data_IF_162860867478
#
_entry.id   IF_162860867478
#
_cell.length_a   1.000
_cell.length_b   1.000
_cell.length_c   1.000
_cell.angle_alpha   90.00
_cell.angle_beta   90.00
_cell.angle_gamma   90.00
#
_symmetry.space_group_name_H-M   'P 1'
#
loop_
_entity.id
_entity.type
_entity.pdbx_description
1 polymer ?
#
# COMPACT_ATOMS: atom_id res chain seq x y z
N UNK A 1 -11.45 -21.91 -16.06
CA UNK A 1 -10.17 -21.84 -15.89
C UNK A 1 -9.27 -20.21 -15.71
N UNK A 2 -9.00 -19.99 -14.37
CA UNK A 2 -7.95 -19.10 -13.92
C UNK A 2 -7.05 -18.61 -15.53
N UNK A 3 -6.96 -17.41 -15.23
CA UNK A 3 -6.25 -17.09 -16.37
C UNK A 3 -5.19 -17.34 -16.28
N UNK A 4 -4.03 -18.16 -16.98
CA UNK A 4 -2.28 -18.04 -16.51
C UNK A 4 -1.98 -17.42 -17.17
N UNK A 5 -1.43 -16.44 -15.87
CA UNK A 5 -0.65 -14.67 -16.19
C UNK A 5 0.79 -15.10 -16.29
N UNK A 6 1.39 -14.99 -17.31
CA UNK A 6 3.15 -15.40 -17.28
C UNK A 6 3.55 -14.26 -17.21
N UNK A 7 4.42 -14.14 -16.72
CA UNK A 7 5.87 -12.55 -16.24
C UNK A 7 6.96 -12.85 -17.45
N UNK A 8 6.80 -12.89 -18.45
CA UNK A 8 8.82 -13.12 -19.03
C UNK A 8 9.85 -12.49 -18.11
N UNK A 9 10.51 -12.76 -17.95
CA UNK A 9 12.16 -12.21 -17.68
C UNK A 9 12.35 -10.78 -18.22
N UNK A 10 12.01 -10.61 -19.55
CA UNK A 10 12.05 -8.88 -20.18
C UNK A 10 11.00 -8.26 -19.73
N UNK A 11 10.05 -8.72 -18.84
CA UNK A 11 8.58 -7.51 -18.70
C UNK A 11 7.53 -7.55 -19.32
N UNK A 12 7.20 -8.79 -19.96
CA UNK A 12 6.33 -8.92 -20.60
C UNK A 12 5.13 -10.48 -20.08
N UNK A 13 3.78 -9.26 -19.75
CA UNK A 13 2.65 -10.06 -19.68
C UNK A 13 1.84 -10.88 -20.55
N UNK A 14 2.15 -12.10 -20.49
CA UNK A 14 1.54 -13.03 -21.64
C UNK A 14 -0.07 -13.43 -21.03
N UNK A 15 -0.81 -13.64 -21.95
CA UNK A 15 -1.83 -13.67 -21.73
C UNK A 15 -2.65 -14.76 -22.91
N UNK A 16 -3.44 -15.28 -22.61
CA UNK A 16 -4.55 -16.13 -23.81
C UNK A 16 -5.01 -14.85 -24.54
N UNK A 17 -5.13 -13.16 -24.51
CA UNK A 17 -5.67 -12.59 -25.26
C UNK A 17 -4.11 -10.95 -26.00
N UNK A 18 -3.39 -11.85 -25.73
CA UNK A 18 -1.95 -11.25 -26.38
C UNK A 18 -0.88 -10.98 -25.34
N UNK A 19 0.06 -10.38 -25.28
CA UNK A 19 1.53 -9.57 -25.16
C UNK A 19 1.01 -8.37 -24.52
N UNK A 20 1.09 -7.76 -23.09
CA UNK A 20 1.17 -6.24 -22.70
C UNK A 20 2.90 -6.46 -21.71
N UNK A 21 3.10 -5.03 -21.77
CA UNK A 21 4.11 -4.65 -21.60
C UNK A 21 4.06 -4.12 -19.60
N UNK A 22 5.12 -4.29 -18.87
CA UNK A 22 5.18 -4.40 -17.64
C UNK A 22 5.18 -2.64 -17.25
N UNK A 23 4.91 -1.87 -16.45
CA UNK A 23 5.75 -1.21 -16.35
C UNK A 23 7.19 -1.07 -15.95
N UNK A 24 7.97 0.56 -16.37
CA UNK A 24 9.37 0.07 -15.97
C UNK A 24 8.96 -0.10 -14.33
N UNK A 25 8.65 0.23 -13.90
CA UNK A 25 8.87 0.38 -12.19
C UNK A 25 8.49 -1.59 -11.89
N UNK A 26 7.51 -1.90 -12.66
CA UNK A 26 6.91 -3.20 -12.18
C UNK A 26 8.10 -4.26 -12.92
N UNK A 27 9.04 -3.84 -14.00
CA UNK A 27 10.27 -4.60 -14.12
C UNK A 27 11.13 -4.87 -13.22
N UNK A 28 11.56 -3.40 -12.84
CA UNK A 28 12.81 -3.60 -11.80
C UNK A 28 12.25 -3.94 -10.56
N UNK A 29 11.15 -4.17 -10.01
CA UNK A 29 10.48 -4.78 -9.05
C UNK A 29 10.82 -6.42 -9.39
N UNK A 30 10.23 -7.25 -10.53
CA UNK A 30 10.60 -8.37 -10.75
C UNK A 30 11.69 -8.73 -10.85
N UNK A 31 12.94 -7.86 -10.99
CA UNK A 31 14.56 -8.07 -10.94
C UNK A 31 14.59 -8.72 -9.63
N UNK A 32 14.26 -7.52 -8.83
CA UNK A 32 14.54 -8.21 -7.27
C UNK A 32 14.14 -9.30 -6.57
N UNK A 33 12.93 -9.30 -7.10
CA UNK A 33 12.02 -10.42 -6.39
C UNK A 33 12.86 -11.83 -7.17
N UNK A 34 13.52 -11.83 -8.20
CA UNK A 34 14.05 -12.83 -8.79
C UNK A 34 15.46 -13.13 -8.02
N UNK A 35 15.68 -12.24 -7.62
CA UNK A 35 17.56 -12.25 -6.74
C UNK A 35 17.53 -13.27 -5.46
N UNK A 36 15.90 -13.11 -5.14
CA UNK A 36 15.54 -13.64 -4.05
C UNK A 36 15.38 -12.71 -2.91
N UNK A 37 15.76 -11.38 -2.75
CA UNK A 37 15.38 -10.04 -2.15
C UNK A 37 14.25 -9.67 -2.05
N UNK A 38 14.09 -9.02 -0.99
CA UNK A 38 12.25 -8.33 -0.63
C UNK A 38 12.63 -7.06 -1.30
N UNK A 39 10.81 -7.18 -2.25
CA UNK A 39 10.47 -5.79 -2.47
C UNK A 39 10.66 -4.50 -2.26
N UNK A 40 11.43 -3.41 -2.36
CA UNK A 40 11.07 -2.21 -2.13
C UNK A 40 9.65 -2.13 -1.50
N UNK A 41 9.75 -1.67 -0.26
CA UNK A 41 8.72 -0.58 -0.26
C UNK A 41 7.98 0.22 -0.79
N UNK A 42 6.75 0.48 -0.84
CA UNK A 42 6.20 1.63 -1.76
C UNK A 42 6.95 2.73 -0.96
N UNK A 43 7.26 3.85 -1.53
CA UNK A 43 7.37 4.89 -1.17
C UNK A 43 6.37 5.49 -0.22
N UNK A 44 6.52 6.57 0.87
CA UNK A 44 5.81 6.46 2.14
C UNK A 44 4.38 7.32 1.93
N UNK A 45 4.26 7.71 0.81
CA UNK A 45 3.21 8.58 0.04
C UNK A 45 2.47 7.35 -1.24
N UNK A 46 3.02 6.11 -0.93
CA UNK A 46 2.34 5.23 -2.16
C UNK A 46 1.58 4.13 -1.38
N UNK A 47 2.15 4.18 -0.02
CA UNK A 47 1.67 3.13 0.58
C UNK A 47 -0.16 3.54 1.37
N UNK A 48 -0.58 2.16 0.79
CA UNK A 48 -2.18 1.95 1.48
C UNK A 48 -2.32 1.17 2.39
N UNK A 49 -2.96 2.13 3.22
CA UNK A 49 -3.85 1.51 4.28
C UNK A 49 -5.09 0.53 4.12
N UNK A 50 -5.10 -0.30 3.95
CA UNK A 50 -6.19 -1.45 3.43
C UNK A 50 -7.18 -1.55 4.52
N UNK A 51 -8.28 -1.31 4.20
CA UNK A 51 -9.60 -1.45 5.46
C UNK A 51 -9.56 0.02 6.01
N UNK A 52 -8.20 0.56 6.01
CA UNK A 52 -8.49 1.63 6.94
C UNK A 52 -9.40 3.52 6.26
N UNK A 53 -10.57 3.70 6.40
CA UNK A 53 -10.93 4.37 6.05
C UNK A 53 -10.46 6.28 6.65
N UNK A 54 -10.79 7.22 5.75
CA UNK A 54 -10.83 8.15 6.76
C UNK A 54 -12.11 8.92 6.89
N UNK A 55 -12.48 9.38 7.86
CA UNK A 55 -13.93 9.70 8.80
C UNK A 55 -14.29 11.18 8.59
N UNK A 56 -13.31 11.58 8.14
CA UNK A 56 -13.45 12.95 7.54
C UNK A 56 -14.15 13.16 6.06
N UNK A 57 -13.36 12.58 4.96
CA UNK A 57 -13.56 12.17 3.78
C UNK A 57 -14.01 11.10 3.18
N UNK A 58 -14.47 10.37 3.75
CA UNK A 58 -15.09 9.33 3.57
C UNK A 58 -14.14 8.38 2.19
N UNK A 59 -12.61 8.50 2.26
CA UNK A 59 -12.34 7.55 0.65
C UNK A 59 -11.61 6.52 2.02
N UNK A 60 -12.30 4.81 1.26
CA UNK A 60 -12.38 3.83 1.75
C UNK A 60 -10.99 3.44 2.05
N UNK A 61 -9.77 3.55 1.67
CA UNK A 61 -8.31 3.39 1.98
C UNK A 61 -7.61 4.68 1.71
N UNK A 62 -6.63 4.42 3.16
CA UNK A 62 -5.63 5.71 2.94
C UNK A 62 -4.60 5.89 2.40
N UNK A 63 -4.27 6.83 1.34
CA UNK A 63 -2.77 6.57 0.78
C UNK A 63 -2.50 7.34 1.71
N UNK A 64 -0.99 7.18 2.02
CA UNK A 64 0.53 7.92 2.51
C UNK A 64 0.38 7.52 3.67
N UNK A 65 0.43 8.72 4.65
CA UNK A 65 0.27 9.07 6.01
C UNK A 65 -1.26 8.78 6.80
N UNK A 66 -1.01 7.93 7.69
CA UNK A 66 -2.42 8.06 8.89
C UNK A 66 -2.24 8.13 9.66
N UNK A 67 -3.63 9.26 10.44
CA UNK A 67 -3.55 9.86 11.56
C UNK A 67 -4.35 9.48 11.91
N UNK A 68 -4.65 8.77 13.58
CA UNK A 68 -5.01 8.37 14.63
C UNK A 68 -5.55 9.31 15.99
N UNK A 69 -6.79 9.25 15.68
CA UNK A 69 -6.96 10.38 17.01
C UNK A 69 -7.45 9.39 18.53
N UNK A 70 -6.02 9.08 19.05
CA UNK A 70 -6.27 8.53 20.61
C UNK A 70 -7.33 9.09 21.64
N UNK A 71 -8.25 9.69 21.31
CA UNK A 71 -9.17 10.00 22.29
C UNK A 71 -10.61 9.97 21.60
N UNK A 72 -10.80 9.42 20.39
CA UNK A 72 -12.34 8.88 19.69
C UNK A 72 -12.10 7.37 19.55
N UNK A 73 -12.69 7.44 19.30
CA UNK A 73 -13.10 5.54 19.23
C UNK A 73 -13.10 5.70 17.77
N UNK A 74 -11.86 4.81 17.69
CA UNK A 74 -11.95 3.92 15.52
C UNK A 74 -11.80 5.46 14.73
N UNK A 75 -10.83 6.36 15.17
CA UNK A 75 -11.30 7.85 14.22
C UNK A 75 -10.00 8.11 13.76
N UNK A 76 -9.43 7.87 12.39
CA UNK A 76 -8.89 7.71 11.47
C UNK A 76 -8.72 9.17 10.04
N UNK A 77 -7.61 9.70 10.07
CA UNK A 77 -7.28 10.74 9.29
C UNK A 77 -6.84 10.32 8.24
N UNK A 78 -6.79 11.10 6.71
CA UNK A 78 -5.80 10.87 5.72
C UNK A 78 -4.72 12.13 5.83
N UNK A 79 -3.84 11.93 5.58
CA UNK A 79 -2.80 13.77 5.23
C UNK A 79 -3.21 14.89 5.23
N UNK A 80 -4.63 14.67 4.44
CA UNK A 80 -5.08 15.82 3.36
C UNK A 80 -6.12 16.50 5.22
N UNK A 81 -6.72 15.81 5.55
CA UNK A 81 -8.03 15.84 6.48
C UNK A 81 -7.53 16.25 8.03
N UNK A 82 -5.93 15.34 7.95
CA UNK A 82 -5.09 15.99 9.26
C UNK A 82 -4.83 17.14 9.28
N UNK A 83 -4.22 18.06 8.68
CA UNK A 83 -3.75 19.45 8.01
C UNK A 83 -5.53 20.52 8.22
N UNK A 84 -6.40 19.52 8.20
CA UNK A 84 -8.04 20.70 8.28
C UNK A 84 -8.09 20.83 9.90
N UNK A 85 -7.25 20.09 10.84
CA UNK A 85 -7.78 20.31 12.10
C UNK A 85 -8.95 19.44 12.47
N UNK A 86 -8.76 18.77 13.72
CA UNK A 86 -9.34 17.83 14.91
C UNK A 86 -9.38 18.27 15.88
N UNK A 87 -10.02 18.23 16.51
CA UNK A 87 -10.47 18.82 18.47
C UNK A 87 -9.37 18.25 19.38
N UNK A 88 -9.08 17.04 18.84
CA UNK A 88 -8.23 16.36 19.95
C UNK A 88 -6.77 15.90 19.19
N UNK A 89 -5.61 15.35 19.70
CA UNK A 89 -4.63 15.48 19.03
C UNK A 89 -4.80 14.24 18.27
N UNK A 90 -3.79 14.47 17.07
CA UNK A 90 -3.72 13.42 16.35
C UNK A 90 -2.05 12.65 16.67
N UNK A 91 -2.70 11.54 16.52
CA UNK A 91 -0.75 10.25 16.16
C UNK A 91 -0.40 10.07 15.10
N UNK A 92 0.32 10.12 14.25
CA UNK A 92 0.86 9.82 13.02
C UNK A 92 1.34 8.19 13.16
N UNK A 93 0.38 7.28 12.76
CA UNK A 93 0.29 5.91 12.74
C UNK A 93 1.43 5.44 11.94
N UNK A 94 2.74 4.72 12.23
CA UNK A 94 4.15 4.58 11.45
C UNK A 94 3.39 3.13 10.38
N UNK A 95 3.68 3.69 9.18
CA UNK A 95 3.40 2.00 8.36
C UNK A 95 4.11 0.91 8.80
N UNK A 96 3.08 -0.43 8.89
CA UNK A 96 3.82 -1.60 9.48
C UNK A 96 5.44 -2.39 9.07
N UNK A 97 5.85 -2.40 9.33
CA UNK A 97 7.35 -3.27 9.22
C UNK A 97 6.94 -4.47 8.56
N UNK A 98 7.74 -5.12 7.78
CA UNK A 98 7.26 -6.74 6.77
C UNK A 98 7.97 -7.86 7.40
N UNK A 99 8.57 -6.73 9.06
CA UNK A 99 9.18 -8.09 9.91
C UNK A 99 8.16 -8.86 11.18
N UNK A 100 6.74 -7.91 11.27
CA UNK A 100 6.28 -7.45 12.22
C UNK A 100 4.94 -8.48 11.70
N UNK A 101 4.44 -9.60 10.62
CA UNK A 101 3.75 -10.42 10.25
C UNK A 101 3.95 -11.40 10.96
N UNK A 102 4.81 -11.99 12.24
CA UNK A 102 5.23 -12.84 13.02
C UNK A 102 4.40 -12.89 14.89
N UNK A 103 3.89 -11.90 14.85
CA UNK A 103 3.65 -11.81 16.54
C UNK A 103 2.26 -11.36 16.67
N UNK A 104 0.85 -11.52 15.99
CA UNK A 104 -0.51 -11.44 15.93
C UNK A 104 -0.64 -12.82 15.64
N UNK A 105 -0.77 -13.67 16.18
CA UNK A 105 -1.84 -15.34 16.50
C UNK A 105 -3.05 -15.05 17.58
#
# INVERSE_FOLDING_TARGET
>A
IPSLIVISTDGNILTRHGCNQVSRKGVEALKTWVKGEKLPRPPADEFEWSHISCDKCHMTSIIGQRYHCSTCSNYDLCSACEKKGHEHPLQLIPQPNDDDDNEHS
#
